data_IF_477730267284
#
_entry.id   IF_477730267284
#
_cell.length_a   1.000
_cell.length_b   1.000
_cell.length_c   1.000
_cell.angle_alpha   90.00
_cell.angle_beta   90.00
_cell.angle_gamma   90.00
#
_symmetry.space_group_name_H-M   'P 1'
#
loop_
_entity.id
_entity.type
_entity.pdbx_description
1 polymer ?
#
# COMPACT_ATOMS: atom_id res chain seq x y z
N UNK A 1 -32.70 8.40 7.21
CA UNK A 1 -31.39 9.12 7.34
C UNK A 1 -30.23 8.48 6.91
N UNK A 2 -30.34 7.73 6.00
CA UNK A 2 -29.09 6.97 5.52
C UNK A 2 -28.48 7.38 4.29
N UNK A 3 -29.49 7.98 3.47
CA UNK A 3 -29.10 8.85 2.03
C UNK A 3 -27.68 8.95 2.11
N UNK A 4 -27.50 10.55 2.14
CA UNK A 4 -26.59 10.82 2.60
C UNK A 4 -24.83 10.13 2.79
N UNK A 5 -24.99 9.54 3.97
CA UNK A 5 -24.24 8.37 4.93
C UNK A 5 -23.95 7.67 3.25
N UNK A 6 -24.69 7.04 2.53
CA UNK A 6 -24.45 5.98 1.10
C UNK A 6 -23.86 6.79 0.41
N UNK A 7 -24.43 8.01 -0.15
CA UNK A 7 -23.70 8.98 -0.95
C UNK A 7 -21.92 9.46 -0.68
N UNK A 8 -22.30 9.41 1.16
CA UNK A 8 -20.40 10.32 1.09
C UNK A 8 -19.48 9.06 0.84
N UNK A 9 -19.98 7.87 1.30
CA UNK A 9 -19.60 6.01 0.96
C UNK A 9 -18.76 6.09 -0.82
N UNK A 10 -20.35 6.17 -1.37
CA UNK A 10 -19.99 5.54 -2.54
C UNK A 10 -19.50 6.60 -3.53
N UNK A 11 -19.12 7.90 -2.93
CA UNK A 11 -18.48 8.92 -3.54
C UNK A 11 -16.90 8.32 -3.74
N UNK A 12 -16.59 7.95 -3.00
CA UNK A 12 -14.94 7.08 -2.72
C UNK A 12 -13.87 7.48 -2.32
N UNK A 13 -14.76 8.82 -1.49
CA UNK A 13 -13.50 9.97 -1.54
C UNK A 13 -12.73 9.10 -0.02
N UNK A 14 -13.13 8.26 0.91
CA UNK A 14 -12.39 7.47 1.68
C UNK A 14 -11.10 6.89 1.52
N UNK A 15 -10.72 6.13 -0.10
CA UNK A 15 -10.19 5.76 -0.46
C UNK A 15 -9.14 6.75 -0.38
N UNK A 16 -9.44 8.08 -1.26
CA UNK A 16 -7.90 9.02 -1.39
C UNK A 16 -7.62 9.33 -0.18
N UNK A 17 -8.68 9.27 0.89
CA UNK A 17 -7.94 10.33 2.38
C UNK A 17 -7.20 8.86 2.84
N UNK A 18 -7.40 7.90 2.93
CA UNK A 18 -6.81 6.64 3.17
C UNK A 18 -5.48 6.38 2.16
N UNK A 19 -5.43 6.80 1.15
CA UNK A 19 -3.91 6.49 0.48
C UNK A 19 -2.95 7.50 0.94
N UNK A 20 -3.68 9.12 1.36
CA UNK A 20 -3.01 9.90 1.87
C UNK A 20 -1.82 9.86 3.21
N UNK A 21 -3.21 9.30 4.01
CA UNK A 21 -2.49 8.88 5.46
C UNK A 21 -1.84 8.04 5.56
N UNK A 22 -2.06 7.17 4.45
CA UNK A 22 -1.00 5.90 4.01
C UNK A 22 0.91 6.51 3.96
N UNK A 23 0.43 7.30 2.60
CA UNK A 23 1.77 7.78 2.84
C UNK A 23 2.58 9.32 3.92
N UNK A 24 1.31 9.29 4.30
CA UNK A 24 1.71 10.52 5.19
C UNK A 24 2.93 9.57 6.37
N UNK A 25 2.21 8.13 6.86
CA UNK A 25 2.42 7.11 8.14
C UNK A 25 4.15 6.96 7.27
N UNK A 26 4.07 6.55 6.34
CA UNK A 26 5.43 5.86 5.57
C UNK A 26 6.60 6.95 5.42
N UNK A 27 5.86 8.43 5.28
CA UNK A 27 7.09 9.48 5.21
C UNK A 27 7.30 9.71 6.25
N UNK A 28 6.29 9.98 7.45
CA UNK A 28 7.06 9.99 9.08
C UNK A 28 7.46 8.64 9.66
N UNK A 29 7.78 7.65 9.63
CA UNK A 29 8.07 6.65 10.04
C UNK A 29 9.46 6.42 9.36
N UNK A 30 9.92 6.85 7.42
CA UNK A 30 10.76 6.51 7.24
C UNK A 30 11.85 7.69 7.43
N UNK A 31 11.32 9.14 7.47
CA UNK A 31 12.25 10.50 8.13
C UNK A 31 12.99 9.83 9.73
N UNK A 32 11.83 9.42 10.88
CA UNK A 32 12.89 8.59 12.16
C UNK A 32 13.60 7.84 11.69
N UNK A 33 13.93 7.38 10.71
CA UNK A 33 15.10 6.21 10.33
C UNK A 33 16.31 6.88 10.19
N UNK A 34 17.45 6.53 10.72
CA UNK A 34 18.87 6.74 10.77
C UNK A 34 18.89 6.78 9.19
N UNK A 35 18.52 6.35 8.70
CA UNK A 35 18.58 5.59 7.23
C UNK A 35 17.36 5.93 6.07
N UNK A 36 16.86 6.94 5.89
CA UNK A 36 15.64 7.44 5.63
C UNK A 36 15.41 6.95 4.19
N UNK A 37 16.44 7.16 3.29
CA UNK A 37 16.60 6.59 1.75
C UNK A 37 16.49 5.19 1.61
N UNK A 38 17.05 4.47 2.64
CA UNK A 38 16.91 2.79 2.42
C UNK A 38 15.13 2.62 3.06
N UNK A 39 14.84 3.08 4.72
CA UNK A 39 13.06 3.11 4.99
C UNK A 39 12.32 3.49 4.26
N UNK A 40 12.40 4.28 3.04
CA UNK A 40 11.39 4.22 1.97
C UNK A 40 11.94 3.31 1.40
N UNK A 41 12.52 2.88 0.70
CA UNK A 41 12.88 1.74 -0.34
C UNK A 41 12.19 0.55 0.41
N UNK A 42 12.62 0.05 1.36
CA UNK A 42 11.81 -0.95 1.88
C UNK A 42 10.46 -0.82 2.48
N UNK A 43 9.86 0.21 2.90
CA UNK A 43 8.22 0.50 2.77
C UNK A 43 7.21 0.90 1.49
N UNK A 44 8.32 1.35 0.61
CA UNK A 44 7.50 1.86 -0.37
C UNK A 44 6.66 1.07 -1.64
N UNK A 45 7.22 -0.37 -1.83
CA UNK A 45 6.54 -1.50 -2.47
C UNK A 45 5.35 -2.10 -1.67
N UNK A 46 5.40 -2.14 -0.15
CA UNK A 46 4.08 -2.14 0.71
C UNK A 46 3.07 -1.07 0.38
N UNK A 47 3.57 0.37 0.94
CA UNK A 47 2.91 1.47 0.16
C UNK A 47 1.69 1.67 -0.74
N UNK A 48 2.69 1.06 -2.00
CA UNK A 48 2.02 1.26 -3.30
C UNK A 48 1.07 0.13 -3.24
N UNK A 49 1.53 -1.14 -3.09
CA UNK A 49 0.27 -2.86 -3.01
C UNK A 49 -0.64 -2.04 -2.23
N UNK A 50 -0.83 -1.00 -1.14
CA UNK A 50 -1.75 -0.85 -0.20
C UNK A 50 -2.59 0.12 -0.85
N UNK A 51 -1.77 1.31 -1.63
CA UNK A 51 -2.39 2.30 -2.46
C UNK A 51 -3.42 2.09 -3.71
N UNK A 52 -2.66 0.83 -4.20
CA UNK A 52 -3.43 0.05 -5.62
C UNK A 52 -5.02 -0.46 -5.23
N UNK A 53 -4.74 -1.28 -3.87
CA UNK A 53 -6.60 -2.21 -3.73
C UNK A 53 -7.03 -0.79 -2.44
N UNK A 54 -6.69 0.34 -2.38
CA UNK A 54 -7.58 1.33 -1.69
C UNK A 54 -7.90 2.12 -2.76
N UNK A 55 -7.52 2.48 -3.95
CA UNK A 55 -7.72 2.57 -5.12
C UNK A 55 -8.94 2.40 -5.98
N UNK A 56 -8.76 0.54 -5.80
CA UNK A 56 -9.37 -0.68 -6.50
C UNK A 56 -10.88 -0.37 -5.75
N UNK A 57 -10.28 -0.65 -4.66
CA UNK A 57 -12.23 -0.48 -3.30
C UNK A 57 -12.78 1.01 -3.86
N UNK A 58 -12.01 2.10 -3.69
CA UNK A 58 -12.86 3.56 -4.22
C UNK A 58 -13.59 3.75 -5.51
N UNK A 59 -12.48 2.86 -6.44
CA UNK A 59 -13.37 2.63 -7.74
C UNK A 59 -14.58 1.81 -7.82
N UNK A 60 -14.57 0.51 -7.04
CA UNK A 60 -15.16 -0.86 -7.13
C UNK A 60 -16.98 0.07 -6.61
N UNK A 61 -16.87 0.86 -4.77
CA UNK A 61 -17.40 2.06 -4.67
C UNK A 61 -18.37 2.48 -5.43
N UNK A 62 -17.93 3.27 -6.61
CA UNK A 62 -18.08 4.26 -7.80
C UNK A 62 -18.98 3.39 -8.93
N UNK A 63 -18.99 1.93 -8.53
CA UNK A 63 -19.49 0.40 -10.18
C UNK A 63 -18.46 0.83 -11.11
N UNK A 64 -17.42 1.10 -11.26
CA UNK A 64 -16.16 1.30 -12.24
C UNK A 64 -16.33 -0.20 -12.44
N UNK A 65 -15.95 0.23 -14.28
CA UNK A 65 -15.44 -0.87 -14.82
C UNK A 65 -13.90 -2.10 -14.48
N UNK A 66 -14.47 -3.18 -14.58
CA UNK A 66 -13.79 -4.85 -14.08
C UNK A 66 -12.06 -4.41 -14.36
N UNK A 67 -11.51 -3.88 -15.65
CA UNK A 67 -10.87 -3.86 -15.82
C UNK A 67 -9.67 -3.02 -15.24
N UNK A 68 -10.42 -1.98 -14.89
CA UNK A 68 -9.52 -1.33 -13.55
C UNK A 68 -9.12 -1.70 -12.42
N UNK A 69 -10.19 -2.29 -12.10
CA UNK A 69 -10.48 -3.28 -10.75
C UNK A 69 -9.07 -4.56 -11.11
N UNK A 70 -9.22 -5.07 -11.72
CA UNK A 70 -7.69 -6.10 -12.47
C UNK A 70 -6.77 -5.58 -12.39
N UNK A 71 -6.58 -4.39 -13.05
CA UNK A 71 -5.32 -4.26 -13.00
C UNK A 71 -4.71 -3.43 -12.20
N UNK A 72 -5.53 -2.94 -10.91
CA UNK A 72 -4.82 -2.49 -9.70
C UNK A 72 -5.26 -3.30 -8.70
N UNK A 73 -5.50 -4.66 -8.90
CA UNK A 73 -5.26 -5.62 -8.06
C UNK A 73 -3.91 -6.41 -8.79
N UNK A 74 -3.81 -6.47 -9.87
CA UNK A 74 -2.40 -7.01 -10.47
C UNK A 74 -1.05 -6.10 -9.90
N UNK A 75 -1.13 -5.08 -10.17
CA UNK A 75 -0.50 -4.11 -9.85
C UNK A 75 -0.05 -3.98 -8.10
N UNK A 76 -1.27 -4.59 -7.36
CA UNK A 76 -0.92 -4.46 -5.87
C UNK A 76 -0.46 -6.27 -5.71
N UNK A 77 -0.47 -6.93 -6.29
CA UNK A 77 0.12 -8.51 -6.04
C UNK A 77 1.45 -8.08 -6.64
N UNK A 78 2.03 -7.57 -7.55
CA UNK A 78 3.42 -7.45 -7.98
C UNK A 78 4.25 -6.68 -7.17
N UNK A 79 3.73 -5.41 -6.53
CA UNK A 79 4.10 -4.63 -5.11
C UNK A 79 4.52 -5.19 -4.14
N UNK A 80 3.64 -6.45 -3.66
CA UNK A 80 3.29 -6.97 -2.47
C UNK A 80 4.73 -8.24 -2.61
N UNK A 81 4.62 -8.67 -4.14
CA UNK A 81 5.93 -9.73 -4.08
C UNK A 81 7.09 -9.03 -3.97
N UNK A 82 7.17 -7.90 -4.44
CA UNK A 82 7.98 -6.83 -4.47
C UNK A 82 9.06 -6.87 -2.80
N UNK A 83 7.52 -6.32 -1.91
CA UNK A 83 8.05 -6.39 -0.61
C UNK A 83 8.29 -7.58 -0.24
N UNK A 84 7.73 -8.54 -0.48
CA UNK A 84 7.77 -10.09 0.72
C UNK A 84 9.74 -10.10 0.06
N UNK A 85 9.84 -9.87 -0.86
CA UNK A 85 11.45 -10.57 -1.83
C UNK A 85 11.79 -9.62 -0.71
N UNK A 86 12.30 -8.18 -0.55
CA UNK A 86 13.00 -7.77 0.35
C UNK A 86 13.29 -7.85 2.17
N UNK A 87 12.22 -8.18 1.80
CA UNK A 87 12.07 -9.37 3.73
C UNK A 87 12.35 -10.50 3.88
N UNK A 88 12.03 -11.46 2.86
CA UNK A 88 12.86 -12.27 2.91
C UNK A 88 14.45 -12.62 3.01
N UNK A 89 15.11 -10.99 1.43
CA UNK A 89 16.29 -11.22 1.26
C UNK A 89 16.91 -10.73 2.55
N UNK A 90 16.36 -9.76 3.95
CA UNK A 90 17.02 -9.31 4.81
C UNK A 90 16.81 -10.19 6.25
N UNK A 91 16.13 -11.50 5.82
CA UNK A 91 16.17 -12.26 6.98
C UNK A 91 16.85 -13.41 6.66
N UNK A 92 17.29 -13.71 5.38
CA UNK A 92 18.04 -14.97 5.30
C UNK A 92 19.40 -14.07 5.46
N UNK A 93 19.68 -12.86 5.38
CA UNK A 93 21.45 -12.38 5.66
C UNK A 93 21.23 -12.63 7.45
N UNK A 94 20.93 -12.05 8.31
CA UNK A 94 20.41 -12.46 9.29
C UNK A 94 20.66 -14.13 9.95
N UNK A 95 19.89 -14.88 9.45
CA UNK A 95 20.44 -16.06 9.95
C UNK A 95 21.95 -17.08 9.58
N UNK A 96 22.31 -16.00 8.37
CA UNK A 96 23.91 -16.55 8.18
C UNK A 96 24.66 -16.35 8.98
N UNK A 97 24.58 -14.90 9.84
CA UNK A 97 25.67 -14.20 10.52
C UNK A 97 25.56 -14.51 11.98
N UNK A 98 24.56 -15.96 12.20
CA UNK A 98 24.23 -16.23 13.46
C UNK A 98 25.17 -17.70 13.96
N UNK A 99 25.55 -18.28 12.46
CA UNK A 99 25.98 -19.74 12.43
C UNK A 99 27.60 -19.86 11.98
N UNK A 100 28.23 -18.40 11.63
CA UNK A 100 29.62 -18.24 12.50
C UNK A 100 29.87 -17.73 13.57
#
# INVERSE_FOLDING_TARGET
MTAPLVFLFTSGWISAVAIAILWTITLVVAGRSPEPRVAIANLAPNAISGSALLAAFGLAMRQTQVLWLALLLAVSLVAFLIDLRIRLADQASGLRRRTD
#
